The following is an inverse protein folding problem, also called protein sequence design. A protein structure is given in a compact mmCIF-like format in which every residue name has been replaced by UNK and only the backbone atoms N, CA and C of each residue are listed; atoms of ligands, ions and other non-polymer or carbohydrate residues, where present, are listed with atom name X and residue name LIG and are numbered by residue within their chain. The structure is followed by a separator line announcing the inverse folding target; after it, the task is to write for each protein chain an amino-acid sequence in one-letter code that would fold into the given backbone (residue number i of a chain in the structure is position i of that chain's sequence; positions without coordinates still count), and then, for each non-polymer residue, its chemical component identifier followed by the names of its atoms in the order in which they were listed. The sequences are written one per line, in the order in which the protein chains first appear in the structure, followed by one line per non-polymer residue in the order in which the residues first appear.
data_IF_516132352921
#
_entry.id   IF_516132352921
#
_cell.length_a   1.000
_cell.length_b   1.000
_cell.length_c   1.000
_cell.angle_alpha   90.00
_cell.angle_beta   90.00
_cell.angle_gamma   90.00
#
_symmetry.space_group_name_H-M   'P 1'
#
loop_
_entity.id
_entity.type
_entity.pdbx_description
1 polymer ?
#
# COMPACT_ATOMS: atom_id res chain seq x y z
N UNK A 1 -23.63 -12.65 -25.42
CA UNK A 1 -23.12 -13.38 -23.91
C UNK A 1 -22.10 -12.11 -23.36
N UNK A 2 -22.80 -11.63 -22.00
CA UNK A 2 -22.81 -10.81 -21.61
C UNK A 2 -21.20 -9.95 -21.09
N UNK A 3 -20.97 -8.55 -21.32
CA UNK A 3 -19.40 -8.15 -21.13
C UNK A 3 -19.66 -7.90 -19.72
N UNK A 4 -19.08 -8.79 -18.51
CA UNK A 4 -18.74 -8.28 -17.22
C UNK A 4 -18.01 -7.56 -16.72
N UNK A 5 -18.30 -6.27 -16.58
CA UNK A 5 -17.18 -4.67 -16.23
C UNK A 5 -17.53 -5.29 -14.55
N UNK A 6 -16.14 -6.07 -14.81
CA UNK A 6 -15.33 -6.18 -13.26
C UNK A 6 -14.56 -4.84 -12.87
N UNK A 7 -15.13 -3.67 -12.15
CA UNK A 7 -14.67 -2.86 -11.66
C UNK A 7 -13.08 -3.29 -10.96
N UNK A 8 -12.35 -3.39 -11.91
CA UNK A 8 -10.72 -3.66 -11.38
C UNK A 8 -10.04 -2.24 -11.25
N UNK A 9 -10.30 -2.03 -9.86
CA UNK A 9 -9.19 -0.62 -9.34
C UNK A 9 -8.07 -1.21 -9.81
N UNK A 10 -7.04 -0.37 -10.98
CA UNK A 10 -5.93 -1.15 -11.19
C UNK A 10 -4.76 -0.66 -10.00
N UNK A 11 -4.20 -1.69 -9.66
CA UNK A 11 -3.79 -1.94 -8.49
C UNK A 11 -2.18 -1.17 -9.09
N UNK A 12 -2.08 -0.22 -8.74
CA UNK A 12 -0.88 1.00 -8.60
C UNK A 12 0.45 0.58 -8.20
N UNK A 13 1.78 0.30 -8.81
CA UNK A 13 3.10 0.53 -8.98
C UNK A 13 3.30 1.38 -7.43
N UNK A 14 3.98 0.81 -6.72
CA UNK A 14 4.50 1.92 -5.46
C UNK A 14 5.22 3.20 -6.08
N UNK A 15 5.50 3.31 -7.45
CA UNK A 15 5.83 4.62 -8.32
C UNK A 15 4.51 5.13 -8.90
N UNK A 16 3.53 4.80 -8.85
CA UNK A 16 2.26 5.36 -9.31
C UNK A 16 1.61 5.78 -8.17
N UNK A 17 1.59 6.03 -7.12
CA UNK A 17 1.36 5.93 -5.46
C UNK A 17 1.59 7.28 -5.11
N UNK A 18 0.49 8.64 -5.17
CA UNK A 18 0.81 9.44 -4.83
C UNK A 18 -0.17 9.95 -3.65
N UNK A 19 -1.14 9.63 -3.28
CA UNK A 19 -1.96 9.81 -2.46
C UNK A 19 -2.01 8.82 -1.73
N UNK A 20 -2.67 9.06 -0.35
CA UNK A 20 -2.53 8.24 1.20
C UNK A 20 -3.94 6.88 0.64
N UNK A 21 -4.50 7.03 -0.06
CA UNK A 21 -5.71 5.94 -0.81
C UNK A 21 -5.07 4.75 -1.73
N UNK A 22 -3.84 5.75 -2.38
CA UNK A 22 -3.18 4.50 -3.21
C UNK A 22 -2.53 3.52 -2.59
N UNK A 23 -1.55 4.18 -1.40
CA UNK A 23 -0.83 3.36 -0.74
C UNK A 23 -2.03 2.67 0.30
N UNK A 24 -3.39 2.87 0.93
CA UNK A 24 -3.98 1.59 1.61
C UNK A 24 -4.29 0.97 0.44
N UNK A 25 -5.00 1.03 -0.87
CA UNK A 25 -5.04 0.33 -1.82
C UNK A 25 -3.61 -0.83 -2.18
N UNK A 26 -2.75 -0.32 -2.23
CA UNK A 26 -1.39 -1.02 -2.31
C UNK A 26 -1.50 -1.94 -1.23
N UNK A 27 -1.09 -1.81 0.23
CA UNK A 27 -1.52 -2.51 1.14
C UNK A 27 -2.68 -3.55 1.02
N UNK A 28 -3.78 -3.34 0.96
CA UNK A 28 -4.96 -4.23 0.79
C UNK A 28 -4.51 -5.06 -0.36
N UNK A 29 -4.02 -4.92 -1.69
CA UNK A 29 -3.86 -5.77 -2.55
C UNK A 29 -2.76 -6.67 -2.30
N UNK A 30 -2.17 -6.15 -1.26
CA UNK A 30 -0.84 -7.02 -0.71
C UNK A 30 -1.21 -8.13 0.55
N UNK A 31 -2.04 -7.41 1.15
CA UNK A 31 -2.67 -8.54 2.12
C UNK A 31 -3.73 -9.55 1.44
N UNK A 32 -4.40 -9.01 0.48
CA UNK A 32 -5.18 -10.38 -0.55
C UNK A 32 -4.34 -11.69 -0.81
N UNK A 33 -3.36 -10.86 -1.85
CA UNK A 33 -2.44 -12.03 -2.20
C UNK A 33 -1.70 -13.00 -1.20
N UNK A 34 -1.29 -12.46 0.00
CA UNK A 34 -0.83 -13.08 1.28
C UNK A 34 -1.60 -13.81 1.78
N UNK A 35 -3.06 -13.56 1.73
CA UNK A 35 -4.22 -13.98 2.42
C UNK A 35 -4.66 -15.49 1.27
N UNK A 36 -4.25 -15.56 0.01
CA UNK A 36 -3.84 -16.29 -1.16
C UNK A 36 -3.28 -17.27 -0.89
N UNK A 37 -2.05 -17.01 -0.48
CA UNK A 37 -1.01 -17.35 -0.84
C UNK A 37 -0.54 -18.47 0.95
N UNK A 38 -1.59 -18.49 1.65
CA UNK A 38 -1.90 -18.62 3.00
C UNK A 38 -0.91 -18.14 4.02
N UNK A 39 -0.52 -16.74 3.91
CA UNK A 39 0.44 -15.92 4.79
C UNK A 39 -0.37 -15.27 5.60
N UNK A 40 0.12 -15.32 6.90
CA UNK A 40 -1.16 -14.47 7.85
C UNK A 40 -0.43 -12.93 8.02
N UNK A 41 -1.41 -12.34 7.57
CA UNK A 41 -1.19 -10.94 7.77
C UNK A 41 -1.06 -10.16 8.92
N UNK A 42 0.02 -9.46 9.45
CA UNK A 42 0.48 -9.06 10.42
C UNK A 42 1.43 -7.86 10.93
N UNK A 43 0.93 -7.07 11.56
CA UNK A 43 1.65 -5.58 12.16
C UNK A 43 3.19 -5.35 11.42
N UNK A 44 3.84 -6.80 11.89
CA UNK A 44 5.73 -6.55 11.53
C UNK A 44 5.62 -6.44 10.24
N UNK A 45 4.80 -7.31 9.03
CA UNK A 45 4.48 -7.59 7.35
C UNK A 45 4.01 -5.77 7.05
N UNK A 46 3.25 -4.81 7.60
CA UNK A 46 2.43 -3.60 7.28
C UNK A 46 4.06 -2.33 7.45
N UNK A 47 4.68 -2.71 8.79
CA UNK A 47 5.92 -1.82 8.46
C UNK A 47 7.05 -2.38 7.83
N UNK A 48 7.28 -3.59 7.86
CA UNK A 48 8.60 -4.28 6.48
C UNK A 48 8.13 -3.58 5.25
N UNK A 49 6.64 -3.28 4.75
CA UNK A 49 6.46 -3.53 3.36
C UNK A 49 6.71 -1.69 3.32
N UNK A 50 5.47 -1.10 4.78
CA UNK A 50 5.58 0.10 4.51
C UNK A 50 7.84 1.25 4.24
N UNK A 51 8.46 0.28 4.90
CA UNK A 51 10.40 0.90 5.17
C UNK A 51 10.64 0.32 3.45
N UNK A 52 10.30 -0.61 3.23
CA UNK A 52 10.98 -1.17 1.46
C UNK A 52 10.40 0.37 0.95
N UNK A 53 8.74 0.47 0.47
CA UNK A 53 8.33 1.53 -0.37
C UNK A 53 8.98 2.84 0.15
N UNK A 54 8.87 3.11 1.56
CA UNK A 54 9.70 4.42 1.92
C UNK A 54 11.46 4.57 0.87
N UNK A 55 12.13 3.49 0.90
CA UNK A 55 13.22 3.11 0.43
C UNK A 55 13.14 3.65 -1.22
N UNK A 56 12.06 2.90 -1.83
CA UNK A 56 11.68 3.01 -3.08
C UNK A 56 11.59 4.38 -3.57
N UNK A 57 10.52 5.14 -2.48
CA UNK A 57 10.39 6.40 -3.02
C UNK A 57 11.58 7.78 -2.89
N UNK A 58 12.66 6.95 -1.96
CA UNK A 58 13.40 8.12 -1.45
C UNK A 58 14.48 7.98 -3.06
N UNK A 59 14.83 6.48 -3.50
CA UNK A 59 16.08 6.08 -4.94
C UNK A 59 15.08 6.77 -5.62
N UNK A 60 14.04 7.10 -5.73
CA UNK A 60 12.73 7.57 -6.99
C UNK A 60 13.44 8.90 -7.97
N UNK A 61 12.90 8.91 -8.64
CA UNK A 61 13.99 10.24 -9.59
C UNK A 61 13.02 11.23 -10.17
N UNK A 62 12.63 11.67 -8.22
CA UNK A 62 11.39 12.94 -8.48
C UNK A 62 11.90 13.55 -7.93
N UNK A 63 11.66 14.93 -7.55
CA UNK A 63 12.29 16.07 -6.55
C UNK A 63 11.59 15.49 -5.25
N UNK A 64 12.24 16.11 -4.22
CA UNK A 64 12.55 16.08 -2.79
C UNK A 64 11.16 16.36 -2.22
N UNK A 65 10.29 17.90 -2.72
CA UNK A 65 9.34 17.86 -2.43
C UNK A 65 8.49 16.81 -2.67
N UNK A 66 8.39 16.49 -3.81
CA UNK A 66 6.72 15.08 -4.17
C UNK A 66 7.48 14.23 -2.74
N UNK A 67 8.83 13.76 -2.73
CA UNK A 67 9.44 12.80 -2.31
C UNK A 67 8.92 12.60 -0.89
N UNK A 68 8.91 13.59 -0.15
CA UNK A 68 8.44 14.14 1.20
C UNK A 68 6.99 13.97 1.71
N UNK A 69 6.65 14.31 0.13
CA UNK A 69 4.63 14.01 0.32
C UNK A 69 4.23 12.62 0.08
N UNK A 70 5.08 11.83 -0.59
CA UNK A 70 4.68 10.61 -0.78
C UNK A 70 4.85 9.79 0.55
N UNK A 71 5.69 10.06 1.26
CA UNK A 71 6.59 9.84 2.27
C UNK A 71 5.76 10.00 3.60
N UNK A 72 5.07 10.85 3.70
CA UNK A 72 3.83 11.36 4.44
C UNK A 72 2.74 10.88 4.19
N UNK A 73 2.28 10.63 3.11
CA UNK A 73 0.83 9.86 2.67
C UNK A 73 1.08 8.72 2.77
N UNK A 74 2.50 7.81 2.87
CA UNK A 74 2.36 6.04 3.35
C UNK A 74 2.28 6.20 4.66
N UNK A 75 3.12 7.04 5.90
CA UNK A 75 2.79 6.78 6.49
C UNK A 75 1.80 7.08 7.35
N UNK A 76 0.78 7.64 6.64
CA UNK A 76 -0.73 7.78 7.67
C UNK A 76 -1.78 6.83 6.91
N UNK A 77 -1.07 6.15 6.20
CA UNK A 77 -1.73 4.81 5.16
C UNK A 77 -1.50 3.59 6.43
N UNK A 78 -0.21 3.70 6.62
CA UNK A 78 0.75 2.58 7.27
C UNK A 78 0.01 2.67 8.24
N UNK A 79 -0.21 3.31 9.04
CA UNK A 79 -1.04 3.71 10.31
C UNK A 79 -2.62 3.25 10.51
N UNK A 80 -2.70 3.49 8.90
CA UNK A 80 -4.50 3.15 8.79
C UNK A 80 -4.69 2.00 9.23
N UNK A 81 -3.85 1.51 7.95
CA UNK A 81 -3.80 -0.23 7.65
C UNK A 81 -3.55 -0.91 9.17
N UNK A 82 -2.24 -0.50 10.09
CA UNK A 82 -2.03 -1.19 11.03
C UNK A 82 -3.49 -1.27 12.78
N UNK A 83 -3.85 0.02 12.51
CA UNK A 83 -5.19 0.28 13.38
C UNK A 83 -6.46 -0.75 12.68
N UNK A 84 -6.20 -0.95 11.37
CA UNK A 84 -7.42 -1.87 10.64
C UNK A 84 -7.10 -2.94 11.75
N UNK A 85 -5.51 -3.55 10.97
CA UNK A 85 -5.11 -5.02 11.74
C UNK A 85 -4.99 -5.44 13.29
N UNK A 86 -5.02 -4.46 13.82
CA UNK A 86 -5.31 -4.69 15.19
C UNK A 86 -7.05 -4.89 15.32
N UNK A 87 -7.97 -4.00 14.77
CA UNK A 87 -9.18 -4.77 15.59
C UNK A 87 -9.69 -6.03 15.01
N UNK A 88 -8.71 -6.67 14.20
CA UNK A 88 -9.38 -7.83 13.69
C UNK A 88 -8.80 -8.61 14.01
N UNK A 89 -7.98 -8.69 15.43
CA UNK A 89 -7.59 -9.66 16.57
C UNK A 89 -8.37 -9.43 17.82
#
# INVERSE_FOLDING_TARGET
MEVVNAGGTEVKCIFDCERKQDFVSLFRSRESKWEEEGVTWREATIYLLATTWAEDILNHRIDDAEKVCRLKNLMIAMNEVVQATRKTR
#
